data_IF_041443459595
#
_entry.id   IF_041443459595
#
_cell.length_a   1.000
_cell.length_b   1.000
_cell.length_c   1.000
_cell.angle_alpha   90.00
_cell.angle_beta   90.00
_cell.angle_gamma   90.00
#
_symmetry.space_group_name_H-M   'P 1'
#
loop_
_entity.id
_entity.type
_entity.pdbx_description
1 polymer ?
#
# COMPACT_ATOMS: atom_id res chain seq x y z
N UNK A 1 -8.77 37.81 -28.74
CA UNK A 1 -7.52 36.81 -28.04
C UNK A 1 -8.17 36.37 -26.54
N UNK A 2 -8.48 34.88 -26.91
CA UNK A 2 -9.12 34.08 -25.65
C UNK A 2 -8.31 33.32 -25.26
N UNK A 3 -7.73 33.88 -23.67
CA UNK A 3 -7.23 33.40 -22.25
C UNK A 3 -7.89 32.08 -22.14
N UNK A 4 -6.96 30.91 -22.29
CA UNK A 4 -7.77 29.52 -21.95
C UNK A 4 -6.70 29.70 -20.74
N UNK A 5 -7.37 29.84 -19.59
CA UNK A 5 -6.82 29.58 -17.73
C UNK A 5 -6.85 28.04 -18.18
N UNK A 6 -5.78 27.60 -18.02
CA UNK A 6 -5.33 26.31 -17.54
C UNK A 6 -5.58 26.14 -16.31
N UNK A 7 -6.42 25.58 -15.38
CA UNK A 7 -6.40 25.71 -14.04
C UNK A 7 -5.69 24.58 -13.45
N UNK A 8 -4.11 24.50 -12.19
CA UNK A 8 -3.60 23.68 -12.53
C UNK A 8 -4.26 22.38 -11.44
N UNK A 9 -4.31 21.44 -12.34
CA UNK A 9 -4.83 20.14 -11.55
C UNK A 9 -4.02 19.63 -9.93
N UNK A 10 -4.15 20.11 -8.91
CA UNK A 10 -3.89 19.83 -7.85
C UNK A 10 -3.66 18.26 -7.64
N UNK A 11 -2.41 17.55 -8.18
CA UNK A 11 -2.40 16.32 -8.17
C UNK A 11 -2.48 15.81 -6.60
N UNK A 12 -3.40 14.95 -6.31
CA UNK A 12 -3.99 14.81 -4.87
C UNK A 12 -3.13 13.69 -4.46
N UNK A 13 -2.10 13.94 -4.30
CA UNK A 13 -1.11 12.56 -3.70
C UNK A 13 -1.55 11.11 -2.54
N UNK A 14 -1.65 10.41 -3.30
CA UNK A 14 -2.06 9.30 -2.08
C UNK A 14 -1.41 9.33 -1.16
N UNK A 15 -2.57 9.13 0.42
CA UNK A 15 -2.09 9.18 1.95
C UNK A 15 -1.34 7.51 2.54
N UNK A 16 -0.74 7.88 2.87
CA UNK A 16 0.14 6.98 4.01
C UNK A 16 0.19 7.21 5.04
N UNK A 17 -0.22 5.99 5.80
CA UNK A 17 0.32 5.78 6.97
C UNK A 17 1.59 5.17 8.00
N UNK A 18 2.23 5.63 8.50
CA UNK A 18 3.53 4.93 9.17
C UNK A 18 2.95 3.67 9.82
N UNK A 19 3.95 2.29 9.84
CA UNK A 19 3.28 0.97 11.08
C UNK A 19 3.05 1.31 11.74
N UNK A 20 2.15 0.41 12.40
CA UNK A 20 1.32 0.80 13.46
C UNK A 20 2.16 -0.41 14.76
N UNK A 21 2.74 -1.12 14.44
CA UNK A 21 3.33 -1.68 15.18
C UNK A 21 4.53 -1.15 15.80
N UNK A 22 5.32 -1.19 17.51
CA UNK A 22 6.11 -0.54 17.87
C UNK A 22 7.24 -1.34 18.08
N UNK A 23 7.34 -2.35 17.45
CA UNK A 23 8.21 -3.37 17.91
C UNK A 23 9.61 -3.13 17.14
N UNK A 24 10.44 -3.11 18.12
CA UNK A 24 12.32 -2.28 17.25
C UNK A 24 12.53 -3.19 16.26
N UNK A 25 12.28 -4.45 16.22
CA UNK A 25 13.06 -5.67 14.99
C UNK A 25 12.04 -5.41 14.41
N UNK A 26 11.22 -5.12 14.30
CA UNK A 26 9.38 -4.86 12.79
C UNK A 26 10.33 -3.42 12.43
N UNK A 27 10.60 -2.57 13.31
CA UNK A 27 10.37 -1.43 12.63
C UNK A 27 12.00 -1.14 11.54
N UNK A 28 12.81 -1.89 12.24
CA UNK A 28 14.15 -1.97 11.74
C UNK A 28 14.18 -3.03 10.39
N UNK A 29 12.82 -4.11 10.31
CA UNK A 29 12.83 -4.75 9.06
C UNK A 29 12.58 -3.89 8.11
N UNK A 30 11.63 -2.94 8.47
CA UNK A 30 10.56 -2.35 7.06
C UNK A 30 11.34 -1.01 6.76
N UNK A 31 12.60 -0.71 7.51
CA UNK A 31 12.90 0.94 7.92
C UNK A 31 14.27 0.62 6.68
N UNK A 32 13.96 1.39 5.30
CA UNK A 32 14.11 1.49 3.87
C UNK A 32 13.28 0.74 2.75
N UNK A 33 12.25 0.49 3.21
CA UNK A 33 10.90 -0.25 2.29
C UNK A 33 10.29 1.28 2.14
N UNK A 34 10.09 1.29 0.33
CA UNK A 34 9.04 2.42 0.02
C UNK A 34 8.32 1.50 -0.56
N UNK A 35 7.07 2.76 -0.39
CA UNK A 35 5.89 1.97 -1.88
C UNK A 35 4.85 2.93 -2.01
N UNK A 36 4.02 2.62 -3.11
CA UNK A 36 3.35 3.52 -4.33
C UNK A 36 2.03 2.74 -4.79
N UNK A 37 0.81 3.25 -4.66
CA UNK A 37 -0.13 2.76 -4.94
C UNK A 37 -0.23 3.50 -6.70
N UNK A 38 -0.97 2.57 -7.25
CA UNK A 38 -1.40 3.36 -8.23
C UNK A 38 -2.96 2.39 -9.02
N UNK A 39 -3.35 2.36 -9.28
CA UNK A 39 -5.12 1.91 -10.13
C UNK A 39 -4.97 -0.01 -9.46
N UNK A 40 -5.07 0.15 -8.61
CA UNK A 40 -5.25 -1.24 -8.10
C UNK A 40 -3.76 -1.79 -7.35
N UNK A 41 -2.61 -1.38 -8.21
CA UNK A 41 -1.73 -1.60 -8.04
C UNK A 41 -0.41 -1.06 -6.73
N UNK A 42 0.10 -1.77 -5.72
CA UNK A 42 0.87 -1.97 -5.08
C UNK A 42 2.24 -1.95 -5.70
N UNK A 43 3.31 -0.81 -5.89
CA UNK A 43 4.52 -1.21 -6.42
C UNK A 43 5.32 -1.17 -5.00
N UNK A 44 6.44 -1.75 -4.56
CA UNK A 44 7.42 -1.69 -3.44
C UNK A 44 8.51 -1.78 -3.82
N UNK A 45 9.68 -1.21 -3.32
CA UNK A 45 11.07 -1.00 -3.28
C UNK A 45 11.73 -1.27 -2.34
N UNK A 46 12.40 -2.23 -1.85
CA UNK A 46 13.18 -2.54 -0.37
C UNK A 46 14.47 -1.77 -0.75
N UNK A 47 14.74 -0.72 0.05
CA UNK A 47 16.36 -0.40 -0.13
C UNK A 47 16.58 -0.15 1.74
N UNK A 48 16.39 -1.52 1.92
CA UNK A 48 16.20 -1.82 3.23
C UNK A 48 17.63 -2.13 3.60
N UNK A 49 18.08 -2.98 4.66
CA UNK A 49 19.06 -3.56 4.73
C UNK A 49 19.19 -5.10 4.95
N UNK A 50 17.76 -5.55 5.07
CA UNK A 50 17.39 -7.24 4.96
C UNK A 50 16.57 -7.32 3.44
N UNK A 51 17.13 -8.30 3.27
CA UNK A 51 15.84 -9.33 2.44
C UNK A 51 14.65 -9.63 3.30
N UNK A 52 13.35 -9.49 2.84
CA UNK A 52 12.28 -9.72 2.92
C UNK A 52 11.69 -10.65 2.53
N UNK A 53 11.16 -11.61 3.78
CA UNK A 53 10.40 -12.98 3.41
C UNK A 53 9.54 -12.57 3.13
N UNK A 54 8.61 -12.10 3.86
CA UNK A 54 6.72 -11.88 3.95
C UNK A 54 6.35 -9.68 4.00
N UNK A 55 6.23 -9.70 3.22
CA UNK A 55 5.23 -8.17 3.26
C UNK A 55 4.15 -8.21 2.92
N UNK A 56 3.14 -7.38 3.75
CA UNK A 56 1.94 -6.86 3.81
C UNK A 56 1.77 -5.57 3.97
N UNK A 57 1.24 -4.95 3.13
CA UNK A 57 0.61 -3.88 2.70
C UNK A 57 -0.70 -3.78 3.14
N UNK A 58 -1.50 -2.88 3.92
CA UNK A 58 -3.05 -2.82 3.95
C UNK A 58 -3.76 -1.59 3.90
N UNK A 59 -4.61 -1.63 3.15
CA UNK A 59 -5.19 -0.29 3.10
C UNK A 59 -6.76 0.11 3.77
N UNK A 60 -6.87 0.95 4.04
CA UNK A 60 -8.51 1.32 4.76
C UNK A 60 -9.16 2.77 3.56
N UNK A 61 -10.58 2.86 3.75
CA UNK A 61 -10.60 3.44 3.23
C UNK A 61 -11.05 4.74 4.49
N UNK A 62 -11.06 5.82 4.32
CA UNK A 62 -11.50 7.28 4.86
C UNK A 62 -13.13 7.69 4.56
N UNK A 63 -13.35 6.71 3.69
CA UNK A 63 -14.88 7.17 3.42
C UNK A 63 -16.18 5.67 3.60
N UNK A 64 -15.17 4.99 3.65
CA UNK A 64 -15.82 3.18 3.75
C UNK A 64 -15.52 2.82 4.54
N UNK A 65 -15.83 2.53 6.54
CA UNK A 65 -15.15 2.11 7.22
C UNK A 65 -15.00 0.31 7.01
N UNK A 66 -15.92 0.04 6.66
CA UNK A 66 -15.60 -1.41 6.28
C UNK A 66 -14.71 -2.55 4.76
N UNK A 67 -14.49 -1.05 4.15
CA UNK A 67 -13.41 -1.64 2.79
C UNK A 67 -12.33 -1.58 3.85
N UNK A 68 -11.63 -3.18 3.47
CA UNK A 68 -10.22 -3.38 3.90
C UNK A 68 -9.87 -3.55 2.03
N UNK A 69 -8.53 -3.44 2.19
CA UNK A 69 -7.97 -3.90 1.17
C UNK A 69 -5.97 -4.46 1.70
N UNK A 70 -5.56 -5.28 1.05
CA UNK A 70 -4.46 -6.42 1.58
C UNK A 70 -3.74 -6.37 -0.46
N UNK A 71 -2.33 -6.07 -0.01
CA UNK A 71 -1.22 -6.21 -0.79
C UNK A 71 -0.13 -7.40 -0.10
N UNK A 72 -0.30 -8.29 -0.45
CA UNK A 72 0.82 -9.48 -0.26
C UNK A 72 1.88 -9.64 -1.33
N UNK A 73 3.05 -9.79 -0.81
CA UNK A 73 4.37 -10.28 -1.22
C UNK A 73 4.54 -11.31 -0.47
N UNK A 74 4.86 -12.86 -1.02
CA UNK A 74 5.58 -13.73 -0.07
C UNK A 74 6.41 -14.74 -0.86
N UNK A 75 6.83 -13.99 -2.62
CA UNK A 75 7.99 -15.13 -3.08
C UNK A 75 9.06 -14.36 -2.18
N UNK A 76 8.96 -13.32 -1.53
CA UNK A 76 9.75 -12.53 -0.93
C UNK A 76 10.34 -10.86 -1.40
N UNK A 77 11.04 -10.51 -1.13
CA UNK A 77 11.59 -9.17 -1.65
C UNK A 77 13.33 -8.65 -1.37
N UNK A 78 14.05 -9.18 -2.23
CA UNK A 78 15.61 -8.92 -2.02
C UNK A 78 15.79 -7.49 -1.51
N UNK A 79 16.95 -7.41 -1.12
CA UNK A 79 17.69 -5.98 -1.46
C UNK A 79 17.95 -5.37 -2.27
N UNK A 80 17.00 -4.16 -2.50
CA UNK A 80 17.62 -2.93 -4.20
C UNK A 80 16.53 -3.40 -4.99
N UNK A 81 16.04 -4.82 -4.44
CA UNK A 81 14.64 -5.51 -5.63
C UNK A 81 13.52 -4.45 -5.30
N UNK A 82 12.63 -4.20 -6.64
CA UNK A 82 11.59 -3.54 -6.81
C UNK A 82 10.47 -4.97 -7.46
N UNK A 83 9.33 -5.14 -6.75
CA UNK A 83 8.04 -5.57 -7.24
C UNK A 83 6.90 -4.92 -6.90
N UNK A 84 6.41 -5.62 -7.63
CA UNK A 84 4.40 -4.84 -7.81
C UNK A 84 3.77 -6.56 -7.84
N UNK A 85 2.50 -5.84 -6.78
CA UNK A 85 1.89 -7.03 -6.85
C UNK A 85 0.08 -5.92 -6.60
N UNK A 86 -1.39 -6.66 -7.09
CA UNK A 86 -2.31 -6.44 -6.89
C UNK A 86 -3.12 -5.94 -5.56
N UNK A 87 -3.63 -5.11 -5.30
CA UNK A 87 -4.60 -4.76 -4.23
C UNK A 87 -5.92 -5.90 -4.24
N UNK A 88 -6.25 -6.65 -3.44
CA UNK A 88 -7.39 -7.42 -2.89
C UNK A 88 -7.92 -6.53 -1.99
N UNK A 89 -9.56 -6.03 -2.67
CA UNK A 89 -10.61 -5.35 -1.51
C UNK A 89 -11.69 -6.18 -1.47
N UNK A 90 -12.13 -6.42 0.30
CA UNK A 90 -13.17 -7.08 0.58
C UNK A 90 -14.16 -5.66 1.72
N UNK A 91 -15.23 -6.12 2.11
CA UNK A 91 -15.83 -5.59 3.25
C UNK A 91 -16.27 -6.25 4.42
N UNK A 92 -15.52 -6.15 5.17
CA UNK A 92 -15.87 -6.76 6.30
C UNK A 92 -14.78 -7.80 7.02
N UNK A 93 -14.49 -8.42 8.12
CA UNK A 93 -13.45 -9.15 8.07
C UNK A 93 -13.98 -10.46 7.66
N UNK A 94 -15.43 -10.74 7.54
CA UNK A 94 -16.01 -12.67 7.24
C UNK A 94 -16.22 -12.48 6.04
N UNK A 95 -16.20 -11.22 5.02
CA UNK A 95 -16.66 -11.48 3.60
C UNK A 95 -15.62 -11.14 2.87
N UNK A 96 -15.45 -12.75 2.46
CA UNK A 96 -14.36 -12.93 1.14
C UNK A 96 -14.82 -12.30 0.06
N UNK A 97 -15.54 -11.48 -0.29
CA UNK A 97 -16.64 -11.22 -1.63
C UNK A 97 -15.22 -10.00 -1.86
N UNK A 98 -14.59 -10.16 -3.13
CA UNK A 98 -13.66 -9.23 -3.42
C UNK A 98 -14.73 -7.90 -4.14
N UNK A 99 -14.48 -7.01 -3.85
CA UNK A 99 -15.01 -5.51 -4.29
C UNK A 99 -14.11 -4.65 -5.61
N UNK A 100 -14.69 -4.79 -6.82
CA UNK A 100 -14.21 -4.45 -8.21
C UNK A 100 -13.50 -2.89 -7.47
N UNK A 101 -11.92 -2.80 -8.19
CA UNK A 101 -11.83 -1.63 -8.23
C UNK A 101 -12.74 0.18 -8.77
N UNK A 102 -13.27 -0.20 -9.96
CA UNK A 102 -14.14 0.82 -9.98
C UNK A 102 -15.19 1.34 -9.22
N UNK A 103 -15.29 0.58 -7.89
CA UNK A 103 -16.58 0.99 -6.54
C UNK A 103 -15.28 1.25 -5.77
N UNK A 104 -14.16 1.67 -5.31
CA UNK A 104 -13.57 2.53 -4.83
C UNK A 104 -13.20 3.58 -4.95
N UNK A 105 -13.19 4.40 -4.23
CA UNK A 105 -12.56 5.88 -4.07
C UNK A 105 -10.95 5.81 -3.67
N UNK A 106 -10.37 5.44 -5.19
CA UNK A 106 -8.66 5.36 -4.51
C UNK A 106 -8.22 6.57 -3.52
N UNK A 107 -9.29 7.85 -3.68
CA UNK A 107 -8.25 8.88 -3.48
C UNK A 107 -8.62 8.71 -1.84
N UNK A 108 -9.69 7.93 -1.11
CA UNK A 108 -9.82 7.92 0.28
C UNK A 108 -9.39 7.08 1.12
N UNK A 109 -8.22 5.83 -0.03
CA UNK A 109 -7.70 5.11 1.07
C UNK A 109 -6.11 5.37 1.57
N UNK A 110 -5.66 4.96 2.60
CA UNK A 110 -4.89 5.20 3.57
C UNK A 110 -4.08 3.84 3.66
N UNK A 111 -2.95 3.55 2.97
CA UNK A 111 -1.90 2.50 3.32
C UNK A 111 -1.16 2.64 4.45
N UNK A 112 -0.65 1.31 4.83
CA UNK A 112 0.43 1.15 5.46
C UNK A 112 1.05 -0.16 5.97
N UNK A 113 2.43 -0.50 6.06
CA UNK A 113 2.79 -2.07 6.52
C UNK A 113 2.21 -2.21 8.20
N UNK A 114 1.78 -3.38 7.96
CA UNK A 114 1.56 -4.34 8.92
C UNK A 114 2.00 -5.49 9.44
N UNK A 115 2.48 -6.31 8.25
CA UNK A 115 3.45 -7.52 8.59
C UNK A 115 4.27 -7.46 7.70
N UNK A 116 6.02 -7.35 7.85
CA UNK A 116 6.93 -7.53 7.31
C UNK A 116 7.81 -8.67 8.52
N UNK A 117 8.35 -9.63 7.35
CA UNK A 117 9.36 -10.77 8.19
C UNK A 117 10.74 -11.24 7.31
N UNK A 118 11.76 -10.85 7.94
CA UNK A 118 13.33 -10.92 7.14
C UNK A 118 12.78 -12.51 6.67
N UNK A 119 13.33 -12.52 5.32
CA UNK A 119 14.08 -13.79 4.51
C UNK A 119 14.96 -14.64 5.80
N UNK A 120 14.71 -16.01 5.72
CA UNK A 120 15.77 -16.66 6.88
C UNK A 120 16.99 -17.23 5.76
#
# INVERSE_FOLDING_TARGET
MLFLAFAPQIAKCQTYKAPTSTNATFLGTVKGISYTYQNGVITVKNNGRYNIGILRIAAESTADKELYGVALFEDGLDKGQTLKTTVYFTRGLDNDKEIPLKEIDAQKLVFWIDKATRAQ
#
